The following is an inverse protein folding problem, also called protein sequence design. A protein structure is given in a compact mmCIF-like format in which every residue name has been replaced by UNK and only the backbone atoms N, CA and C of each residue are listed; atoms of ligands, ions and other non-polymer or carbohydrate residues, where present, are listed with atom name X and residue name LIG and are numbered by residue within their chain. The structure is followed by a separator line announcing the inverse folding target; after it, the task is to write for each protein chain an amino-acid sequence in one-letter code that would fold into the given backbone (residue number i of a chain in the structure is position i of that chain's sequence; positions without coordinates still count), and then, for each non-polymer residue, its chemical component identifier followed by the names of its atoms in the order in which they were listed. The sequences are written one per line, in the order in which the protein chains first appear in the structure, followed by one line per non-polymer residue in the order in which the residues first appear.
data_IF_847505641985
#
_entry.id   IF_847505641985
#
_cell.length_a   1.000
_cell.length_b   1.000
_cell.length_c   1.000
_cell.angle_alpha   90.00
_cell.angle_beta   90.00
_cell.angle_gamma   90.00
#
_symmetry.space_group_name_H-M   'P 1'
#
loop_
_entity.id
_entity.type
_entity.pdbx_description
1 polymer ?
#
# COMPACT_ATOMS: atom_id res chain seq x y z
N UNK A 1 0.86 3.56 4.08
CA UNK A 1 1.66 4.12 5.31
C UNK A 1 2.53 3.40 4.97
N UNK A 2 3.32 3.73 6.25
CA UNK A 2 4.55 3.32 6.33
C UNK A 2 4.88 3.11 8.15
N UNK A 3 5.34 2.22 8.85
CA UNK A 3 5.14 2.59 10.41
C UNK A 3 6.60 3.36 10.53
N UNK A 4 6.13 3.69 11.72
CA UNK A 4 7.20 5.05 12.42
C UNK A 4 7.36 5.97 11.60
N UNK A 5 6.15 6.46 10.29
CA UNK A 5 6.11 7.83 9.83
C UNK A 5 4.46 8.11 9.78
N UNK A 6 3.91 8.47 11.25
CA UNK A 6 2.53 8.96 11.16
C UNK A 6 2.01 10.26 10.23
N UNK A 7 1.00 9.60 9.76
CA UNK A 7 0.01 10.87 8.91
C UNK A 7 0.84 11.05 7.85
N UNK A 8 1.77 9.88 7.46
CA UNK A 8 2.37 9.88 5.77
C UNK A 8 1.62 9.21 5.38
N UNK A 9 1.06 9.65 4.27
CA UNK A 9 0.47 9.26 2.96
C UNK A 9 1.01 9.01 1.80
N UNK A 10 1.27 8.05 0.81
CA UNK A 10 1.67 7.73 -0.57
C UNK A 10 0.66 7.97 -1.84
N UNK A 11 0.49 8.05 -2.55
CA UNK A 11 0.01 7.88 -3.73
C UNK A 11 0.89 6.94 -4.61
N UNK A 12 0.11 6.36 -5.04
CA UNK A 12 0.87 5.32 -6.01
C UNK A 12 2.11 4.51 -6.15
N UNK A 13 2.76 4.38 -4.90
CA UNK A 13 4.21 4.48 -4.51
C UNK A 13 3.88 2.32 -4.57
N UNK A 14 4.93 2.18 -3.84
CA UNK A 14 5.51 0.79 -3.30
C UNK A 14 4.65 0.19 -2.79
N UNK A 15 4.26 -1.24 -2.95
CA UNK A 15 3.34 -1.50 -2.44
C UNK A 15 1.77 -1.96 -2.84
N UNK A 16 1.86 -0.50 -3.91
CA UNK A 16 0.42 -0.25 -4.52
C UNK A 16 0.71 -1.01 -6.45
N UNK A 17 -0.58 -1.09 -6.58
CA UNK A 17 -0.44 -1.65 -7.94
C UNK A 17 0.46 -0.46 -9.02
N UNK A 18 0.31 0.31 -8.70
CA UNK A 18 1.27 1.17 -9.01
C UNK A 18 1.56 1.44 -10.72
N UNK A 19 2.02 1.35 -11.46
CA UNK A 19 2.25 1.28 -12.94
C UNK A 19 2.22 -0.05 -13.88
N UNK A 20 1.38 -1.22 -13.03
CA UNK A 20 0.97 -2.21 -13.67
C UNK A 20 -0.49 -2.28 -13.56
N UNK A 21 -0.99 -0.83 -13.44
CA UNK A 21 -2.57 -0.39 -13.28
C UNK A 21 -2.44 0.71 -14.25
N UNK A 22 -3.60 1.09 -14.71
CA UNK A 22 -3.83 2.31 -15.23
C UNK A 22 -4.18 3.06 -13.99
N UNK A 23 -2.95 4.50 -14.67
CA UNK A 23 -2.41 5.22 -13.16
C UNK A 23 -3.44 6.10 -12.87
N UNK A 24 -4.45 6.65 -14.02
CA UNK A 24 -5.19 7.86 -13.63
C UNK A 24 -6.46 6.95 -12.71
N UNK A 25 -7.11 6.17 -12.96
CA UNK A 25 -7.95 5.46 -11.54
C UNK A 25 -7.26 4.77 -10.61
N UNK A 26 -6.22 4.37 -10.24
CA UNK A 26 -5.62 4.39 -9.30
C UNK A 26 -5.49 5.59 -8.61
N UNK A 27 -4.70 6.38 -8.94
CA UNK A 27 -4.29 7.73 -8.23
C UNK A 27 -5.71 8.11 -7.63
N UNK A 28 -6.89 8.15 -8.50
CA UNK A 28 -8.47 8.76 -8.18
C UNK A 28 -8.45 7.89 -6.79
N UNK A 29 -8.22 6.18 -6.59
CA UNK A 29 -8.87 5.82 -5.67
C UNK A 29 -8.14 5.70 -4.52
N UNK A 30 -6.88 6.37 -4.96
CA UNK A 30 -6.06 6.54 -3.77
C UNK A 30 -6.10 8.04 -2.86
N UNK A 31 -6.23 8.99 -3.81
CA UNK A 31 -7.03 10.27 -3.41
C UNK A 31 -8.54 9.96 -2.55
N UNK A 32 -9.47 9.32 -3.27
CA UNK A 32 -10.82 8.99 -2.28
C UNK A 32 -10.47 8.12 -1.03
N UNK A 33 -10.08 7.09 -1.14
CA UNK A 33 -9.43 6.08 0.52
C UNK A 33 -9.00 7.57 1.50
N UNK A 34 -7.80 8.42 0.91
CA UNK A 34 -6.70 9.51 1.82
C UNK A 34 -8.47 9.91 2.36
N UNK A 35 -9.05 11.12 1.27
CA UNK A 35 -9.54 11.98 1.81
C UNK A 35 -10.98 11.34 2.96
N UNK A 36 -11.74 9.93 2.56
CA UNK A 36 -12.84 9.52 3.33
C UNK A 36 -11.72 9.42 5.25
N UNK A 37 -10.25 8.74 4.77
CA UNK A 37 -9.48 8.39 6.40
C UNK A 37 -9.23 9.86 7.01
N UNK A 38 -9.34 11.20 5.68
CA UNK A 38 -8.65 12.15 6.99
C UNK A 38 -9.88 12.73 7.59
N UNK A 39 -11.56 12.19 6.95
CA UNK A 39 -12.65 12.95 7.05
C UNK A 39 -13.24 11.92 8.65
N UNK A 40 -12.88 10.43 8.68
CA UNK A 40 -12.92 10.09 9.71
C UNK A 40 -12.23 10.28 11.01
N UNK A 41 -11.00 10.37 10.81
CA UNK A 41 -10.48 11.09 11.81
C UNK A 41 -10.85 12.25 12.48
N UNK A 42 -10.97 13.47 11.44
CA UNK A 42 -11.21 14.70 11.82
C UNK A 42 -12.70 14.39 12.78
N UNK A 43 -13.72 13.71 11.87
CA UNK A 43 -14.79 13.13 12.85
C UNK A 43 -15.08 12.82 14.16
N UNK A 44 -13.92 11.91 14.31
CA UNK A 44 -13.23 10.85 15.76
C UNK A 44 -12.30 12.17 16.58
N UNK A 45 -12.38 13.19 16.21
CA UNK A 45 -11.11 13.73 17.01
C UNK A 45 -9.23 13.09 17.17
N UNK A 46 -9.52 12.27 16.03
CA UNK A 46 -8.01 11.59 16.23
C UNK A 46 -6.76 12.70 15.53
N UNK A 47 -6.18 12.48 15.89
CA UNK A 47 -4.54 13.69 15.51
C UNK A 47 -3.82 12.58 15.20
N UNK A 48 -3.43 11.56 15.15
CA UNK A 48 -2.44 10.63 14.52
C UNK A 48 -3.14 9.19 13.89
N UNK A 49 -3.12 8.94 13.01
CA UNK A 49 -2.91 7.69 12.30
C UNK A 49 -1.09 6.76 11.68
N UNK A 50 -0.84 5.19 12.04
CA UNK A 50 -0.20 5.14 11.78
C UNK A 50 -0.27 3.53 11.53
N UNK A 51 0.36 2.96 10.62
CA UNK A 51 0.17 1.36 10.52
C UNK A 51 0.93 0.58 11.24
N UNK A 52 0.41 -0.28 12.64
CA UNK A 52 1.51 -0.95 13.22
C UNK A 52 2.43 -2.06 12.17
N UNK A 53 3.49 -1.90 13.00
CA UNK A 53 4.67 -2.74 12.40
C UNK A 53 4.23 -4.60 11.76
N UNK A 54 3.58 -5.23 12.32
CA UNK A 54 2.83 -6.25 11.92
C UNK A 54 2.45 -5.98 11.07
N UNK A 55 1.51 -5.00 10.76
CA UNK A 55 0.05 -4.70 9.36
C UNK A 55 1.67 -4.59 8.25
N UNK A 56 2.21 -3.57 8.23
CA UNK A 56 3.41 -2.99 7.67
C UNK A 56 3.89 -5.01 6.91
N UNK A 57 4.83 -5.42 8.20
CA UNK A 57 5.26 -6.65 7.67
C UNK A 57 4.40 -8.09 6.82
N UNK A 58 3.26 -7.85 7.44
CA UNK A 58 1.74 -8.63 6.75
C UNK A 58 2.23 -8.26 5.29
N UNK A 59 1.41 -6.85 5.13
CA UNK A 59 1.63 -6.23 3.80
C UNK A 59 2.88 -6.65 2.63
N UNK A 60 3.74 -6.59 3.54
CA UNK A 60 5.04 -6.68 2.48
C UNK A 60 5.22 -7.78 2.36
N UNK A 61 4.96 -9.00 2.87
CA UNK A 61 5.00 -10.63 2.95
C UNK A 61 3.74 -10.99 2.27
N UNK A 62 2.63 -10.45 2.16
CA UNK A 62 1.50 -10.39 0.75
C UNK A 62 2.18 -9.75 -0.45
N UNK A 63 2.48 -8.57 -0.54
CA UNK A 63 3.02 -8.40 -1.78
C UNK A 63 3.76 -9.04 -2.58
N UNK A 64 5.09 -9.93 -1.46
CA UNK A 64 5.95 -10.95 -2.14
C UNK A 64 5.04 -12.03 -2.80
N UNK A 65 4.29 -12.60 -1.68
CA UNK A 65 3.81 -13.99 -1.42
C UNK A 65 2.82 -14.04 -3.34
N UNK A 66 2.49 -12.76 -3.40
CA UNK A 66 1.38 -12.80 -4.79
C UNK A 66 2.48 -12.94 -5.69
N UNK A 67 3.73 -12.02 -6.06
CA UNK A 67 4.46 -12.11 -6.81
C UNK A 67 5.06 -13.20 -7.09
N UNK A 68 5.41 -13.68 -5.77
CA UNK A 68 6.22 -15.73 -6.07
C UNK A 68 5.52 -16.31 -7.12
N UNK A 69 3.89 -15.68 -7.71
CA UNK A 69 2.98 -17.01 -8.05
C UNK A 69 3.26 -16.53 -10.18
N UNK A 70 4.42 -15.68 -10.32
CA UNK A 70 4.17 -14.92 -11.45
C UNK A 70 5.50 -14.94 -12.17
N UNK A 71 5.64 -14.57 -13.07
CA UNK A 71 6.78 -14.45 -14.46
C UNK A 71 7.50 -13.11 -14.27
N UNK A 72 6.49 -12.03 -13.07
CA UNK A 72 7.38 -11.07 -12.62
C UNK A 72 8.65 -11.23 -11.92
N UNK A 73 9.40 -12.12 -11.52
CA UNK A 73 10.63 -12.35 -10.57
C UNK A 73 11.52 -12.92 -11.60
N UNK A 74 11.10 -13.74 -12.11
CA UNK A 74 12.57 -14.21 -13.29
C UNK A 74 13.02 -13.33 -14.44
N UNK A 75 12.35 -12.33 -14.58
CA UNK A 75 13.40 -10.89 -15.31
C UNK A 75 13.83 -10.25 -14.39
N UNK A 76 14.74 -9.52 -14.57
CA UNK A 76 15.70 -8.30 -14.51
C UNK A 76 15.19 -7.10 -15.14
N UNK A 77 13.73 -6.51 -14.44
CA UNK A 77 13.51 -5.24 -14.71
C UNK A 77 13.51 -4.21 -13.83
N UNK A 78 12.74 -3.48 -13.62
CA UNK A 78 12.56 -1.74 -12.81
C UNK A 78 11.57 -2.62 -11.61
N UNK A 79 11.05 -3.05 -11.84
CA UNK A 79 10.09 -3.78 -11.01
C UNK A 79 10.58 -4.93 -9.76
N UNK A 80 11.61 -5.09 -9.97
CA UNK A 80 12.83 -5.81 -8.87
C UNK A 80 14.08 -5.04 -8.84
N UNK A 81 14.01 -3.69 -8.94
CA UNK A 81 15.07 -2.92 -8.95
C UNK A 81 16.66 -3.22 -9.17
N UNK A 82 16.03 -4.10 -10.70
CA UNK A 82 17.61 -4.65 -11.80
C UNK A 82 18.09 -3.40 -11.83
N UNK A 83 17.18 -2.21 -12.36
CA UNK A 83 18.03 -1.20 -13.14
C UNK A 83 18.94 -0.27 -12.38
N UNK A 84 19.23 -0.43 -10.73
CA UNK A 84 20.29 -0.19 -10.21
C UNK A 84 21.39 -0.83 -9.68
N UNK A 85 22.16 -0.83 -10.10
CA UNK A 85 23.42 -1.62 -9.33
C UNK A 85 23.87 -1.52 -7.94
N UNK A 86 23.33 -2.57 -7.25
CA UNK A 86 23.86 -2.61 -6.05
C UNK A 86 22.29 -2.53 -5.23
N UNK A 87 21.56 -2.41 -5.61
CA UNK A 87 19.97 -2.17 -5.25
C UNK A 87 19.67 -3.38 -4.64
N UNK A 88 18.57 -3.63 -3.90
CA UNK A 88 18.21 -4.71 -2.99
C UNK A 88 17.12 -5.32 -4.39
N UNK A 89 17.39 -6.24 -4.71
CA UNK A 89 16.02 -7.11 -5.85
C UNK A 89 15.07 -7.62 -4.66
N UNK A 90 14.16 -6.27 -4.39
CA UNK A 90 12.66 -6.54 -3.87
C UNK A 90 11.33 -6.49 -4.95
N UNK A 91 10.50 -7.13 -5.21
CA UNK A 91 9.41 -6.77 -5.95
C UNK A 91 8.42 -5.88 -5.55
N UNK A 92 8.61 -4.57 -6.06
CA UNK A 92 8.22 -3.34 -5.15
C UNK A 92 6.48 -3.14 -5.68
N UNK A 93 6.27 -3.42 -6.79
CA UNK A 93 4.58 -3.52 -7.22
C UNK A 93 3.52 -4.66 -6.03
N UNK A 94 2.19 -4.17 -5.84
CA UNK A 94 1.17 -5.50 -6.10
C UNK A 94 1.20 -6.23 -6.95
N UNK A 95 0.61 -7.02 -7.55
CA UNK A 95 0.75 -7.68 -8.93
C UNK A 95 -0.67 -8.85 -8.57
N UNK A 96 -1.35 -8.11 -7.64
CA UNK A 96 -2.43 -9.51 -6.57
C UNK A 96 -4.19 -8.52 -7.76
N UNK A 97 -3.44 -7.77 -8.87
CA UNK A 97 -5.07 -7.02 -9.26
C UNK A 97 -5.71 -5.61 -8.24
N UNK A 98 -6.15 -4.72 -9.36
CA UNK A 98 -6.63 -3.72 -8.69
C UNK A 98 -8.19 -3.39 -8.12
N UNK A 99 -8.49 -4.43 -8.60
CA UNK A 99 -9.76 -4.47 -7.80
C UNK A 99 -9.48 -5.02 -6.41
N UNK A 100 -9.18 -6.19 -6.41
CA UNK A 100 -8.84 -6.99 -4.71
C UNK A 100 -7.79 -6.07 -3.56
N UNK A 101 -6.78 -4.96 -4.48
CA UNK A 101 -6.45 -3.94 -3.37
C UNK A 101 -7.40 -3.12 -3.30
N UNK A 102 -8.12 -2.29 -4.22
CA UNK A 102 -9.30 -1.88 -3.69
C UNK A 102 -10.48 -2.32 -2.45
N UNK A 103 -10.49 -3.57 -3.03
CA UNK A 103 -11.30 -4.29 -1.93
C UNK A 103 -10.65 -4.43 -0.35
N UNK A 104 -9.37 -4.85 -0.36
CA UNK A 104 -8.47 -4.37 0.96
C UNK A 104 -8.39 -3.41 1.86
N UNK A 105 -8.27 -2.23 0.99
CA UNK A 105 -8.38 -0.58 0.99
C UNK A 105 -10.12 -0.47 2.06
N UNK A 106 -10.81 -1.12 1.29
CA UNK A 106 -12.01 -0.66 1.61
C UNK A 106 -12.77 -1.55 3.03
N UNK A 107 -12.04 -2.78 3.17
CA UNK A 107 -12.30 -3.79 4.11
C UNK A 107 -11.65 -2.85 5.21
N UNK A 108 -10.07 -2.12 5.38
CA UNK A 108 -9.36 -1.36 6.31
C UNK A 108 -10.62 -0.41 6.63
N UNK A 109 -11.21 0.53 5.88
CA UNK A 109 -11.51 1.54 6.20
C UNK A 109 -13.17 1.20 6.74
N UNK A 110 -13.56 -0.09 6.48
CA UNK A 110 -14.98 -0.21 6.75
C UNK A 110 -14.79 -1.08 8.56
N UNK A 111 -13.37 -1.59 9.00
CA UNK A 111 -13.15 -2.13 9.95
C UNK A 111 -12.29 -1.10 10.74
N UNK A 112 -12.85 0.03 11.14
CA UNK A 112 -12.51 1.33 11.58
C UNK A 112 -10.86 1.47 11.56
N UNK A 113 -10.21 1.12 10.04
CA UNK A 113 -8.74 1.14 9.80
C UNK A 113 -7.92 0.13 10.84
N UNK A 114 -8.49 -1.21 10.63
CA UNK A 114 -7.67 -2.24 10.99
C UNK A 114 -6.21 -2.42 10.66
N UNK A 115 -5.24 -2.93 11.66
CA UNK A 115 -3.91 -2.60 11.31
C UNK A 115 -3.44 -1.23 11.53
N UNK A 116 -4.22 -0.22 12.18
CA UNK A 116 -3.32 1.34 11.97
C UNK A 116 -3.82 1.32 13.82
N UNK A 117 -2.56 2.23 14.22
CA UNK A 117 -2.94 2.49 15.60
C UNK A 117 -3.66 4.51 15.48
N UNK A 118 -4.74 4.32 16.64
CA UNK A 118 -5.29 5.66 16.69
C UNK A 118 -5.17 6.35 17.20
N UNK A 119 -4.80 7.76 17.51
CA UNK A 119 -4.63 8.14 18.82
C UNK A 119 -4.78 9.85 18.79
N UNK A 120 -5.30 10.47 19.71
CA UNK A 120 -5.76 11.60 19.87
C UNK A 120 -4.37 12.37 20.53
#
# INVERSE_FOLDING_TARGET
MIADFPNLFTTSGPGAPSNLANIVPHIEQHVKWITKCLEYLRTHHINMIEPTLEAENNWVKHVNDVAENTLFRTSKSIYNGANIPGKPRVFIPYVGGFDIYMEKCEKIANNDYEGFHLMK
#
